data_IF_118949592272
#
_entry.id   IF_118949592272
#
_cell.length_a   1.000
_cell.length_b   1.000
_cell.length_c   1.000
_cell.angle_alpha   90.00
_cell.angle_beta   90.00
_cell.angle_gamma   90.00
#
_symmetry.space_group_name_H-M   'P 1'
#
loop_
_entity.id
_entity.type
_entity.pdbx_description
1 polymer ?
#
# COMPACT_ATOMS: atom_id res chain seq x y z
N UNK A 1 -36.79 29.82 -31.75
CA UNK A 1 -36.22 29.77 -30.22
C UNK A 1 -36.62 28.43 -29.26
N UNK A 2 -35.87 27.71 -28.94
CA UNK A 2 -35.55 26.27 -28.27
C UNK A 2 -35.22 27.02 -27.12
N UNK A 3 -35.96 26.98 -26.11
CA UNK A 3 -35.29 27.35 -24.32
C UNK A 3 -34.51 25.86 -24.01
N UNK A 4 -33.12 25.76 -24.09
CA UNK A 4 -32.62 24.54 -23.41
C UNK A 4 -33.26 24.52 -21.93
N UNK A 5 -33.70 23.76 -22.18
CA UNK A 5 -33.88 22.23 -21.24
C UNK A 5 -32.55 22.20 -20.03
N UNK A 6 -32.20 22.60 -18.96
CA UNK A 6 -31.43 22.79 -18.02
C UNK A 6 -31.88 21.78 -17.57
N UNK A 7 -31.06 20.45 -17.91
CA UNK A 7 -31.20 19.24 -17.21
C UNK A 7 -31.16 19.70 -15.26
N UNK A 8 -32.30 19.71 -14.13
CA UNK A 8 -32.18 19.57 -13.11
C UNK A 8 -31.24 19.07 -12.44
N UNK A 9 -30.27 19.59 -11.64
CA UNK A 9 -29.44 19.27 -11.14
C UNK A 9 -30.08 17.67 -9.92
N UNK A 10 -29.59 16.83 -10.34
CA UNK A 10 -29.79 15.26 -9.95
C UNK A 10 -29.98 15.07 -8.42
N UNK A 11 -28.47 15.94 -7.84
CA UNK A 11 -28.67 16.01 -6.15
C UNK A 11 -29.70 16.34 -5.88
N UNK A 12 -29.77 17.84 -6.49
CA UNK A 12 -31.06 18.38 -6.04
C UNK A 12 -32.38 17.96 -6.07
N UNK A 13 -32.31 17.07 -7.37
CA UNK A 13 -34.07 16.04 -7.49
C UNK A 13 -34.08 15.26 -6.23
N UNK A 14 -32.96 14.74 -5.96
CA UNK A 14 -32.78 13.22 -4.54
C UNK A 14 -33.37 13.87 -3.40
N UNK A 15 -32.61 15.13 -3.19
CA UNK A 15 -32.94 16.35 -2.11
C UNK A 15 -34.21 16.50 -1.91
N UNK A 16 -34.84 16.76 -3.21
CA UNK A 16 -36.39 17.44 -3.13
C UNK A 16 -37.10 16.09 -2.43
N UNK A 17 -37.00 14.66 -3.34
CA UNK A 17 -37.73 13.53 -3.10
C UNK A 17 -37.72 13.31 -1.68
N UNK A 18 -36.14 13.18 -1.05
CA UNK A 18 -36.42 13.19 0.35
C UNK A 18 -37.03 14.07 1.61
N UNK A 19 -37.03 15.09 0.67
CA UNK A 19 -38.11 16.03 1.48
C UNK A 19 -39.89 15.57 1.15
N UNK A 20 -40.41 15.09 0.61
CA UNK A 20 -41.27 14.86 0.32
C UNK A 20 -41.88 13.19 0.91
N UNK A 21 -40.42 12.53 0.73
CA UNK A 21 -41.10 10.98 1.40
C UNK A 21 -41.43 11.16 2.48
N UNK A 22 -41.23 12.51 3.54
CA UNK A 22 -41.77 12.90 4.88
C UNK A 22 -43.06 13.22 4.37
N UNK A 23 -43.85 12.59 3.46
CA UNK A 23 -45.33 13.54 3.70
C UNK A 23 -45.71 12.51 3.05
N UNK A 24 -45.37 11.07 2.32
CA UNK A 24 -46.18 10.52 1.59
C UNK A 24 -45.54 9.39 1.37
N UNK A 25 -45.98 7.79 1.44
CA UNK A 25 -45.80 6.59 1.29
C UNK A 25 -45.63 6.64 -0.81
N UNK A 26 -45.94 7.17 -1.07
CA UNK A 26 -45.72 6.95 -2.80
C UNK A 26 -44.51 7.75 -2.99
N UNK A 27 -43.90 8.72 -2.32
CA UNK A 27 -42.89 9.11 -2.62
C UNK A 27 -41.65 8.94 -1.76
N UNK A 28 -42.48 8.15 -0.62
CA UNK A 28 -40.82 7.19 0.32
C UNK A 28 -40.90 5.94 -0.66
N UNK A 29 -41.61 5.38 -1.62
CA UNK A 29 -40.98 4.43 -2.84
C UNK A 29 -40.38 5.19 -3.61
N UNK A 30 -40.59 6.62 -4.46
CA UNK A 30 -40.14 7.50 -5.43
C UNK A 30 -38.36 7.36 -5.09
N UNK A 31 -38.00 8.01 -3.77
CA UNK A 31 -37.24 8.11 -3.07
C UNK A 31 -36.07 6.88 -2.80
N UNK A 32 -36.75 5.69 -2.41
CA UNK A 32 -35.82 4.48 -2.18
C UNK A 32 -35.27 3.97 -3.89
N UNK A 33 -36.27 4.03 -4.36
CA UNK A 33 -36.13 3.86 -6.28
C UNK A 33 -35.44 4.53 -6.93
N UNK A 34 -34.97 5.95 -6.36
CA UNK A 34 -33.82 6.69 -6.78
C UNK A 34 -32.64 6.15 -6.16
N UNK A 35 -32.52 6.03 -4.98
CA UNK A 35 -31.80 5.97 -4.28
C UNK A 35 -30.71 4.59 -4.42
N UNK A 36 -31.67 3.37 -5.19
CA UNK A 36 -31.71 2.34 -6.09
C UNK A 36 -30.80 2.41 -7.29
N UNK A 37 -31.20 3.15 -7.94
CA UNK A 37 -30.76 4.14 -9.28
C UNK A 37 -29.48 4.58 -9.59
N UNK A 38 -29.36 5.09 -8.42
CA UNK A 38 -27.95 6.14 -8.01
C UNK A 38 -26.38 4.90 -7.50
N UNK A 39 -27.64 3.64 -6.66
CA UNK A 39 -26.41 2.36 -6.33
C UNK A 39 -25.82 1.52 -7.74
N UNK A 40 -27.13 1.44 -8.31
CA UNK A 40 -27.15 0.70 -9.68
C UNK A 40 -25.75 1.78 -10.46
N UNK A 41 -26.06 2.75 -10.60
CA UNK A 41 -24.67 3.54 -11.59
C UNK A 41 -23.22 3.69 -10.60
N UNK A 42 -23.33 2.86 -9.27
CA UNK A 42 -21.67 2.44 -8.78
C UNK A 42 -22.12 3.40 -7.46
N UNK A 43 -22.70 4.12 -6.77
CA UNK A 43 -22.47 4.73 -5.96
C UNK A 43 -22.80 4.20 -4.44
N UNK A 44 -21.94 4.82 -3.43
CA UNK A 44 -21.98 3.87 -1.96
C UNK A 44 -22.68 3.93 -1.23
N UNK A 45 -23.35 2.96 -0.56
CA UNK A 45 -24.65 3.31 0.80
C UNK A 45 -23.97 4.48 1.81
N UNK A 46 -22.33 4.82 1.78
CA UNK A 46 -21.83 6.04 2.98
C UNK A 46 -21.82 7.01 2.23
N UNK A 47 -21.61 6.79 0.86
CA UNK A 47 -21.55 8.03 0.07
C UNK A 47 -23.20 8.54 -0.26
N UNK A 48 -24.36 7.75 -0.29
CA UNK A 48 -25.58 8.44 -0.17
C UNK A 48 -25.74 8.97 0.75
N UNK A 49 -25.31 8.17 1.52
CA UNK A 49 -25.86 9.03 3.05
C UNK A 49 -25.69 9.78 3.50
N UNK A 50 -23.96 10.30 3.37
CA UNK A 50 -23.72 11.13 3.65
C UNK A 50 -24.31 12.71 2.13
N UNK A 51 -24.51 12.31 1.50
CA UNK A 51 -25.13 13.10 0.39
C UNK A 51 -26.35 13.61 0.90
N UNK A 52 -27.40 12.65 1.57
CA UNK A 52 -28.88 13.12 2.07
C UNK A 52 -28.85 13.28 3.70
N UNK A 53 -27.43 12.98 4.53
CA UNK A 53 -27.40 13.35 5.86
C UNK A 53 -27.99 12.63 6.65
N UNK A 54 -27.70 11.21 6.01
CA UNK A 54 -28.25 9.95 7.16
C UNK A 54 -27.29 9.02 7.14
N UNK A 55 -27.48 7.85 8.17
CA UNK A 55 -26.62 6.92 7.97
C UNK A 55 -26.99 6.00 6.90
N UNK A 56 -25.52 4.90 6.51
CA UNK A 56 -25.16 4.26 5.48
C UNK A 56 -26.33 3.19 6.04
N UNK A 57 -26.64 2.86 6.54
CA UNK A 57 -27.71 1.82 7.13
C UNK A 57 -29.27 2.07 7.02
N UNK A 58 -29.14 2.90 7.14
CA UNK A 58 -30.72 3.90 6.64
C UNK A 58 -30.59 3.92 5.51
N UNK A 59 -29.60 4.09 4.49
CA UNK A 59 -29.77 4.07 2.82
C UNK A 59 -29.86 2.59 2.54
N UNK A 60 -29.14 1.91 3.37
CA UNK A 60 -29.42 0.22 2.46
C UNK A 60 -30.81 -0.64 3.29
N UNK A 61 -31.11 -0.13 4.21
CA UNK A 61 -32.72 -0.12 4.33
C UNK A 61 -33.71 -0.17 3.46
N UNK A 62 -33.60 1.50 3.00
CA UNK A 62 -34.47 2.06 2.05
C UNK A 62 -34.54 1.28 0.83
N UNK A 63 -32.88 0.56 0.38
CA UNK A 63 -33.06 -0.03 -0.78
C UNK A 63 -33.76 -1.30 -1.22
N UNK A 64 -33.52 -2.26 0.30
CA UNK A 64 -33.55 -3.63 0.50
C UNK A 64 -34.97 -4.11 1.20
N UNK A 65 -35.85 -3.06 1.28
CA UNK A 65 -37.06 -2.51 1.55
C UNK A 65 -38.44 -2.18 0.70
N UNK A 66 -37.48 -2.16 -0.47
CA UNK A 66 -38.23 -1.17 -2.01
C UNK A 66 -39.31 -3.33 -1.83
N UNK A 67 -40.58 -2.34 -2.26
CA UNK A 67 -41.77 -3.62 -2.81
C UNK A 67 -41.64 -4.31 -4.19
N UNK A 68 -42.21 -5.37 -4.25
CA UNK A 68 -41.73 -6.15 -5.57
C UNK A 68 -42.29 -5.38 -6.85
N UNK A 69 -43.33 -4.56 -6.36
CA UNK A 69 -44.36 -3.32 -7.24
C UNK A 69 -43.28 -2.46 -7.44
N UNK A 70 -42.20 -2.19 -6.83
CA UNK A 70 -41.84 -0.68 -7.22
C UNK A 70 -42.00 -0.63 -8.58
N UNK A 71 -41.48 1.12 -9.11
CA UNK A 71 -41.03 1.10 -10.44
C UNK A 71 -39.79 0.85 -10.85
N UNK A 72 -39.53 0.63 -11.90
CA UNK A 72 -38.07 -0.01 -12.50
C UNK A 72 -36.95 1.28 -12.24
N UNK A 73 -37.43 2.08 -12.34
CA UNK A 73 -36.31 3.93 -12.06
C UNK A 73 -37.30 4.62 -11.79
N UNK A 74 -36.71 5.50 -10.97
CA UNK A 74 -37.57 7.00 -10.28
C UNK A 74 -37.44 8.41 -11.43
N UNK A 75 -37.07 7.73 -12.78
CA UNK A 75 -36.79 8.64 -13.87
C UNK A 75 -36.05 10.61 -13.60
N UNK A 76 -35.00 10.06 -12.61
CA UNK A 76 -33.61 10.61 -12.29
C UNK A 76 -32.40 10.86 -13.15
N UNK A 77 -32.19 11.28 -13.73
CA UNK A 77 -30.87 11.73 -14.75
C UNK A 77 -29.49 11.16 -13.54
N UNK A 78 -29.72 9.50 -13.51
CA UNK A 78 -28.25 9.60 -12.60
C UNK A 78 -26.86 9.81 -13.28
N UNK A 79 -25.94 10.65 -12.53
CA UNK A 79 -24.80 10.94 -13.11
C UNK A 79 -24.29 9.68 -13.06
N UNK A 80 -23.32 9.21 -14.19
CA UNK A 80 -22.59 7.98 -14.08
C UNK A 80 -21.58 8.22 -13.17
N UNK A 81 -21.34 7.66 -12.02
CA UNK A 81 -20.23 7.70 -10.67
C UNK A 81 -19.18 8.05 -11.39
N UNK A 82 -18.48 8.94 -11.27
CA UNK A 82 -17.16 9.15 -11.67
C UNK A 82 -16.30 8.18 -11.39
N UNK A 83 -15.91 7.33 -12.46
CA UNK A 83 -15.40 6.33 -12.27
C UNK A 83 -13.67 5.86 -11.84
N UNK A 84 -13.60 7.07 -11.42
CA UNK A 84 -12.18 7.78 -10.27
C UNK A 84 -12.63 8.75 -9.87
N UNK A 85 -12.97 9.13 -9.26
CA UNK A 85 -12.71 10.20 -7.91
C UNK A 85 -11.34 10.43 -8.62
N UNK A 86 -10.89 11.87 -9.55
CA UNK A 86 -10.24 11.95 -9.90
C UNK A 86 -8.75 11.48 -9.79
N UNK A 87 -7.92 10.62 -10.26
CA UNK A 87 -6.77 9.86 -10.00
C UNK A 87 -5.48 11.50 -9.34
N UNK A 88 -5.75 11.26 -8.08
CA UNK A 88 -4.38 11.86 -6.99
C UNK A 88 -3.04 11.78 -8.37
N UNK A 89 -2.45 12.98 -8.91
CA UNK A 89 -1.50 13.15 -9.97
C UNK A 89 -0.32 12.90 -8.53
N UNK A 90 0.49 11.50 -9.00
CA UNK A 90 1.71 11.62 -7.88
C UNK A 90 2.47 13.05 -7.88
N UNK A 91 2.90 13.06 -6.73
CA UNK A 91 3.39 14.62 -6.48
C UNK A 91 4.93 14.36 -6.35
N UNK A 92 5.43 14.99 -7.14
CA UNK A 92 7.91 15.30 -7.21
C UNK A 92 7.85 15.55 -5.93
N UNK A 93 8.72 14.44 -5.42
CA UNK A 93 9.33 14.79 -4.45
C UNK A 93 10.28 15.62 -3.87
N UNK A 94 10.91 16.68 -3.15
CA UNK A 94 11.91 17.12 -2.77
C UNK A 94 13.20 16.34 -3.18
N UNK A 95 14.26 17.41 -4.04
CA UNK A 95 15.17 16.44 -4.48
C UNK A 95 16.18 16.16 -3.36
N UNK A 96 16.71 16.55 -2.27
CA UNK A 96 17.19 16.42 -0.88
C UNK A 96 16.46 15.43 -0.88
N UNK A 97 15.01 14.88 -0.44
CA UNK A 97 14.77 13.89 -0.25
C UNK A 97 14.59 12.68 -0.60
N UNK A 98 14.74 12.84 -2.13
CA UNK A 98 14.61 11.87 -3.11
C UNK A 98 16.24 11.41 -2.78
N UNK A 99 17.07 12.67 -3.20
CA UNK A 99 18.66 11.85 -2.48
C UNK A 99 19.43 11.22 -1.17
N UNK A 100 18.56 11.93 -0.55
CA UNK A 100 18.70 11.11 1.00
C UNK A 100 18.34 9.55 0.76
N UNK A 101 16.84 9.29 0.55
CA UNK A 101 16.06 7.90 0.61
C UNK A 101 17.05 7.31 -0.92
N UNK A 102 17.32 8.04 -2.08
CA UNK A 102 17.99 6.91 -3.13
C UNK A 102 19.44 6.62 -2.06
N UNK A 103 20.36 7.37 -1.26
CA UNK A 103 21.47 7.22 -0.77
C UNK A 103 21.31 6.21 0.35
N UNK A 104 20.63 6.35 1.12
CA UNK A 104 19.77 5.15 1.91
C UNK A 104 19.50 4.00 1.85
N UNK A 105 19.26 3.47 0.16
CA UNK A 105 18.88 2.45 0.01
C UNK A 105 20.33 2.09 -0.17
N UNK A 106 21.08 2.52 -1.23
CA UNK A 106 22.24 2.21 -1.99
C UNK A 106 22.88 1.71 -0.92
N UNK A 107 22.98 2.43 0.67
CA UNK A 107 23.69 1.57 1.75
C UNK A 107 23.07 0.55 2.26
N UNK A 108 21.66 0.65 2.45
CA UNK A 108 21.01 -0.70 2.32
C UNK A 108 21.95 -1.89 2.09
N UNK A 109 21.72 -2.09 0.29
CA UNK A 109 22.01 -3.16 -0.48
C UNK A 109 23.65 -3.44 -0.25
N UNK A 110 24.64 -2.25 -0.22
CA UNK A 110 25.82 -2.37 -0.38
C UNK A 110 26.83 -3.00 1.20
N UNK A 111 25.67 -2.49 2.14
CA UNK A 111 26.37 -2.52 3.44
C UNK A 111 26.73 -4.03 3.94
N UNK A 112 27.71 -4.28 4.74
CA UNK A 112 28.13 -5.76 4.90
C UNK A 112 27.42 -6.45 5.56
N UNK A 113 27.03 -7.62 5.87
CA UNK A 113 26.09 -8.51 6.74
C UNK A 113 26.43 -9.13 7.86
N UNK A 114 27.80 -8.62 7.97
CA UNK A 114 28.10 -9.02 9.30
C UNK A 114 27.66 -8.68 11.03
N UNK A 115 27.42 -7.08 10.71
CA UNK A 115 26.48 -7.20 12.38
C UNK A 115 25.31 -6.92 11.82
N UNK A 116 23.95 -7.28 12.87
CA UNK A 116 22.98 -7.38 12.97
C UNK A 116 21.34 -6.58 14.00
N UNK A 117 20.91 -6.09 13.63
CA UNK A 117 19.73 -5.52 14.12
C UNK A 117 19.46 -6.81 15.26
N UNK A 118 18.57 -6.29 16.51
CA UNK A 118 18.12 -7.48 17.24
C UNK A 118 17.17 -7.48 16.63
N UNK A 119 16.42 -7.37 15.67
CA UNK A 119 15.17 -8.07 14.72
C UNK A 119 16.00 -8.86 13.45
N UNK A 120 17.50 -8.70 13.68
CA UNK A 120 17.99 -9.72 12.19
C UNK A 120 18.45 -9.22 11.38
N UNK A 121 18.10 -7.60 10.84
CA UNK A 121 18.52 -6.65 9.69
C UNK A 121 19.75 -6.13 9.89
N UNK A 122 20.80 -5.53 8.68
CA UNK A 122 21.44 -4.95 8.86
C UNK A 122 21.41 -3.37 9.65
N UNK A 123 22.05 -3.45 9.99
CA UNK A 123 22.23 -1.42 10.41
C UNK A 123 21.50 -0.46 9.52
N UNK A 124 22.35 -0.59 7.86
CA UNK A 124 21.74 0.18 7.23
C UNK A 124 20.44 0.00 6.79
N UNK A 125 19.88 -0.97 6.42
CA UNK A 125 18.58 -1.46 6.18
C UNK A 125 17.50 -1.03 6.77
N UNK A 126 17.91 -1.33 8.62
CA UNK A 126 17.44 -0.57 10.01
C UNK A 126 17.02 1.06 9.39
N UNK A 127 18.33 1.53 9.05
CA UNK A 127 18.70 3.03 8.33
C UNK A 127 17.75 3.40 7.59
N UNK A 128 17.06 2.61 6.30
CA UNK A 128 16.53 3.04 5.07
C UNK A 128 15.12 2.91 5.78
N UNK A 129 14.26 1.85 6.70
CA UNK A 129 13.61 1.52 7.10
C UNK A 129 13.02 2.72 8.20
N UNK A 130 13.68 3.42 8.82
CA UNK A 130 13.96 4.63 9.25
C UNK A 130 13.26 5.83 8.84
N UNK A 131 14.27 5.83 7.42
CA UNK A 131 14.05 7.38 6.46
C UNK A 131 12.52 6.97 5.71
N UNK A 132 12.14 6.06 5.80
CA UNK A 132 10.82 6.18 4.74
C UNK A 132 10.10 6.63 5.89
N UNK A 133 9.80 5.84 7.47
CA UNK A 133 9.37 6.48 8.35
C UNK A 133 9.13 7.98 8.20
N UNK A 134 10.43 8.48 8.66
CA UNK A 134 10.70 9.95 9.17
C UNK A 134 10.18 10.99 7.61
N UNK A 135 10.27 10.26 6.44
CA UNK A 135 9.21 10.96 5.54
C UNK A 135 7.79 10.66 5.64
N UNK A 136 7.61 9.45 5.96
CA UNK A 136 5.64 9.28 5.99
C UNK A 136 5.54 10.06 7.46
N UNK A 137 6.28 10.26 8.15
CA UNK A 137 6.06 11.19 9.51
C UNK A 137 6.07 12.91 9.05
N UNK A 138 6.83 12.97 7.65
CA UNK A 138 6.91 14.27 7.49
C UNK A 138 5.74 14.78 6.65
N UNK A 139 5.09 13.80 6.48
CA UNK A 139 3.74 14.35 4.93
C UNK A 139 4.25 13.66 4.31
N UNK A 140 5.15 13.32 3.88
CA UNK A 140 5.51 13.03 2.07
C UNK A 140 4.30 11.32 2.29
N UNK A 141 3.83 11.71 0.41
CA UNK A 141 3.33 10.56 -0.01
C UNK A 141 3.41 9.47 0.13
N UNK A 142 3.59 8.16 0.57
CA UNK A 142 4.19 6.83 0.15
C UNK A 142 3.97 6.14 -1.34
N UNK A 143 3.02 6.88 -2.16
CA UNK A 143 2.89 6.66 -3.70
C UNK A 143 3.99 7.98 -4.18
N UNK A 144 4.09 9.02 -3.96
CA UNK A 144 5.29 9.22 -5.04
C UNK A 144 6.71 8.86 -4.40
N UNK A 145 7.25 8.70 -2.75
CA UNK A 145 8.00 7.97 -2.49
C UNK A 145 8.32 6.77 -3.27
N UNK A 146 7.50 6.04 -3.31
CA UNK A 146 7.44 4.81 -4.51
C UNK A 146 7.99 4.91 -5.75
N UNK A 147 7.16 5.53 -6.42
CA UNK A 147 7.50 6.65 -7.55
C UNK A 147 9.17 6.90 -8.12
N UNK A 148 9.65 7.92 -6.91
CA UNK A 148 10.71 8.48 -7.47
C UNK A 148 11.46 7.93 -6.40
N UNK A 149 11.92 6.76 -6.12
CA UNK A 149 12.24 5.27 -6.08
C UNK A 149 12.65 4.40 -7.03
N UNK A 150 11.99 4.39 -7.89
CA UNK A 150 11.36 2.90 -8.95
C UNK A 150 10.86 1.75 -8.10
N UNK A 151 10.35 2.04 -6.71
CA UNK A 151 9.48 0.93 -6.07
C UNK A 151 8.02 1.11 -5.86
N UNK A 152 7.59 -0.01 -5.16
CA UNK A 152 5.93 -0.40 -5.21
C UNK A 152 5.64 0.12 -4.01
N UNK A 153 4.32 0.92 -3.80
CA UNK A 153 4.11 1.77 -2.62
C UNK A 153 3.51 0.71 -1.75
N UNK A 154 3.39 -0.84 -1.31
CA UNK A 154 3.04 -2.04 -0.69
C UNK A 154 5.00 -1.76 0.42
N UNK A 155 5.48 -1.85 -0.12
CA UNK A 155 6.92 -1.96 0.37
C UNK A 155 7.24 -1.07 0.86
N UNK A 156 7.02 0.37 0.39
CA UNK A 156 7.01 1.35 1.44
C UNK A 156 6.23 0.97 2.96
N UNK A 157 5.00 0.83 2.72
CA UNK A 157 3.75 0.92 3.94
C UNK A 157 4.43 -0.79 4.91
N UNK A 158 5.03 -1.12 4.18
CA UNK A 158 5.67 -2.51 4.98
C UNK A 158 6.85 -2.17 5.83
N UNK A 159 7.65 -1.51 5.23
CA UNK A 159 8.78 -0.61 6.30
C UNK A 159 8.75 0.36 6.92
N UNK A 160 7.68 0.96 6.66
CA UNK A 160 7.02 1.76 7.54
C UNK A 160 6.56 1.25 8.92
N UNK A 161 5.43 0.05 8.32
CA UNK A 161 5.05 -0.68 9.76
C UNK A 161 6.14 -1.88 10.77
N UNK A 162 7.32 -2.05 9.84
CA UNK A 162 8.59 -2.74 10.59
C UNK A 162 9.30 -1.62 11.38
N UNK A 163 9.03 -0.21 11.15
CA UNK A 163 10.08 0.60 11.85
C UNK A 163 8.87 1.20 13.41
N UNK A 164 7.79 1.07 12.69
CA UNK A 164 7.05 1.11 14.25
C UNK A 164 6.48 0.05 15.02
N UNK A 165 7.03 -1.40 14.66
CA UNK A 165 7.01 -2.14 15.46
C UNK A 165 8.23 -2.96 16.29
N UNK A 166 9.42 -2.23 15.76
CA UNK A 166 10.79 -2.44 16.27
C UNK A 166 11.80 -1.37 16.55
N UNK A 167 11.57 0.21 15.55
CA UNK A 167 11.83 1.01 16.12
C UNK A 167 13.26 1.14 15.60
N UNK A 168 14.58 0.65 15.26
CA UNK A 168 15.39 0.22 14.90
C UNK A 168 16.23 1.20 14.09
N UNK A 169 17.38 1.40 13.70
CA UNK A 169 17.91 2.30 12.49
C UNK A 169 18.19 3.74 13.56
N UNK A 170 18.75 4.66 12.26
CA UNK A 170 18.97 5.98 12.42
C UNK A 170 18.28 6.51 11.41
N UNK A 171 18.20 7.65 10.94
CA UNK A 171 17.22 8.48 10.01
C UNK A 171 17.38 10.35 10.52
N UNK A 172 18.31 11.02 9.13
CA UNK A 172 17.73 12.11 9.87
C UNK A 172 16.52 12.60 9.66
N UNK A 173 16.27 13.83 10.40
CA UNK A 173 15.38 14.70 9.96
C UNK A 173 14.79 15.24 8.75
N UNK A 174 13.31 14.91 7.82
CA UNK A 174 13.14 15.51 6.54
C UNK A 174 12.47 16.28 7.01
N UNK A 175 12.71 17.34 5.74
CA UNK A 175 11.92 18.40 5.48
C UNK A 175 10.07 18.12 5.49
N UNK A 176 9.68 18.90 6.55
CA UNK A 176 7.63 18.68 6.06
C UNK A 176 7.29 18.84 4.33
N UNK A 177 6.64 17.58 4.54
CA UNK A 177 5.86 18.29 2.96
C UNK A 177 5.36 19.32 2.79
N UNK A 178 4.89 19.92 1.69
CA UNK A 178 4.40 21.27 1.64
C UNK A 178 2.95 20.90 1.81
N UNK A 179 2.25 19.48 1.45
CA UNK A 179 0.65 19.43 0.91
C UNK A 179 0.46 18.85 1.91
N UNK A 180 1.14 18.30 3.66
CA UNK A 180 0.65 17.86 4.54
C UNK A 180 -0.24 17.57 5.11
N UNK A 181 -1.20 19.24 4.94
CA UNK A 181 -2.45 19.66 5.55
C UNK A 181 -3.48 19.11 4.68
N UNK A 182 -3.26 19.40 3.19
CA UNK A 182 -4.11 18.88 2.26
C UNK A 182 -5.11 17.55 2.58
N UNK A 183 -6.88 17.61 2.78
CA UNK A 183 -7.37 16.79 2.76
C UNK A 183 -7.39 15.70 2.10
N UNK A 184 -6.91 16.02 1.09
CA UNK A 184 -7.46 15.14 0.10
C UNK A 184 -6.37 14.02 -0.80
N UNK A 185 -5.35 13.96 -0.06
CA UNK A 185 -4.04 12.70 -0.33
C UNK A 185 -4.73 11.65 0.94
N UNK A 186 -5.81 11.54 1.53
CA UNK A 186 -6.09 10.69 2.43
C UNK A 186 -7.39 10.10 1.80
N UNK A 187 -8.13 11.00 1.26
CA UNK A 187 -9.53 10.57 0.64
C UNK A 187 -9.78 9.83 -0.43
N UNK A 188 -9.31 9.96 -1.58
CA UNK A 188 -9.39 9.44 -3.04
C UNK A 188 -8.79 8.10 -3.43
N UNK A 189 -9.02 7.54 -4.50
CA UNK A 189 -8.34 6.30 -5.20
C UNK A 189 -7.21 7.00 -5.72
N UNK A 190 -5.72 6.27 -5.37
CA UNK A 190 -4.55 6.35 -5.90
C UNK A 190 -4.41 5.41 -7.44
N UNK A 191 -3.55 6.03 -8.10
CA UNK A 191 -3.32 5.28 -9.23
C UNK A 191 -2.45 4.03 -9.17
N UNK A 192 -2.94 2.71 -9.39
CA UNK A 192 -2.31 1.62 -9.27
C UNK A 192 -0.71 1.47 -10.34
N UNK A 193 0.22 2.04 -9.21
CA UNK A 193 1.46 1.57 -10.50
C UNK A 193 1.80 -0.10 -10.29
N UNK A 194 2.43 -0.08 -11.65
CA UNK A 194 2.88 -1.12 -11.92
C UNK A 194 3.60 -1.67 -11.25
N UNK A 195 3.53 -3.09 -10.98
CA UNK A 195 4.56 -4.00 -9.96
C UNK A 195 5.81 -3.87 -10.58
N UNK A 196 6.52 -4.24 -9.58
CA UNK A 196 7.94 -3.96 -9.70
C UNK A 196 8.20 -4.95 -10.42
N UNK A 197 9.20 -5.03 -12.00
CA UNK A 197 9.56 -6.18 -12.01
C UNK A 197 11.34 -6.00 -12.17
N UNK A 198 11.95 -7.32 -12.01
CA UNK A 198 13.02 -7.69 -12.21
C UNK A 198 13.61 -7.66 -13.78
N UNK A 199 14.10 -6.88 -14.09
CA UNK A 199 14.63 -6.97 -15.76
C UNK A 199 15.50 -8.42 -16.11
N UNK A 200 15.33 -8.81 -17.35
CA UNK A 200 15.85 -10.16 -17.25
C UNK A 200 17.50 -10.24 -17.14
N UNK A 201 18.33 -9.41 -17.71
CA UNK A 201 19.53 -9.42 -17.26
C UNK A 201 19.99 -9.53 -15.64
N UNK A 202 18.88 -8.85 -15.06
CA UNK A 202 19.35 -9.38 -13.35
C UNK A 202 18.88 -10.32 -12.84
N UNK A 203 17.66 -11.47 -13.60
CA UNK A 203 17.35 -12.56 -13.64
C UNK A 203 18.34 -13.64 -13.81
N UNK A 204 18.75 -13.33 -15.08
CA UNK A 204 19.73 -14.31 -15.82
C UNK A 204 20.84 -14.01 -14.69
N UNK A 205 21.18 -13.16 -13.97
CA UNK A 205 22.62 -12.85 -13.56
C UNK A 205 22.02 -13.61 -11.89
N UNK A 206 20.92 -13.31 -11.07
CA UNK A 206 20.72 -14.01 -10.14
C UNK A 206 20.88 -15.51 -10.43
N UNK A 207 20.21 -16.67 -11.07
CA UNK A 207 19.82 -17.41 -11.61
C UNK A 207 21.36 -18.49 -12.04
N UNK A 208 22.72 -17.51 -12.39
CA UNK A 208 24.05 -17.78 -12.80
C UNK A 208 24.83 -17.64 -11.30
N UNK A 209 24.49 -16.51 -10.60
CA UNK A 209 25.21 -16.23 -9.18
C UNK A 209 24.75 -17.66 -8.11
N UNK A 210 23.55 -17.70 -7.96
CA UNK A 210 22.67 -19.01 -7.34
C UNK A 210 23.60 -20.43 -7.09
N UNK A 211 23.87 -20.36 -8.45
CA UNK A 211 24.67 -22.15 -8.93
C UNK A 211 26.48 -21.85 -8.47
N UNK A 212 26.52 -20.69 -7.71
CA UNK A 212 27.96 -20.84 -7.25
C UNK A 212 28.16 -20.51 -5.49
N UNK A 213 27.24 -19.60 -5.43
CA UNK A 213 27.07 -18.52 -3.98
C UNK A 213 26.97 -19.70 -3.07
N UNK A 214 26.21 -20.32 -3.14
CA UNK A 214 25.76 -21.52 -2.07
C UNK A 214 26.17 -23.25 -2.22
N UNK A 215 27.13 -23.14 -3.13
CA UNK A 215 27.80 -24.77 -3.43
C UNK A 215 29.13 -24.98 -2.08
N UNK A 216 30.05 -24.03 -2.11
CA UNK A 216 31.09 -23.58 -1.49
C UNK A 216 31.19 -22.33 -0.47
N UNK A 217 30.53 -22.06 0.54
CA UNK A 217 30.58 -20.58 0.82
C UNK A 217 31.75 -20.13 1.60
N UNK A 218 33.01 -20.86 1.65
CA UNK A 218 34.38 -19.97 2.07
C UNK A 218 35.18 -19.78 0.32
N UNK A 219 34.77 -20.43 -0.34
CA UNK A 219 35.56 -20.25 -2.03
C UNK A 219 34.42 -19.53 -2.43
N UNK A 220 32.98 -19.08 -2.36
CA UNK A 220 32.28 -18.58 -2.92
C UNK A 220 31.51 -17.26 -2.68
N UNK A 221 32.75 -16.38 -1.68
CA UNK A 221 31.94 -14.81 -0.49
C UNK A 221 31.65 -14.23 -1.45
N UNK A 222 32.29 -13.58 -2.66
CA UNK A 222 31.97 -12.56 -3.36
C UNK A 222 30.59 -12.78 -3.97
N UNK A 223 30.37 -13.58 -4.60
CA UNK A 223 29.52 -14.45 -5.62
C UNK A 223 28.00 -14.69 -4.42
N UNK A 224 28.24 -14.63 -3.25
CA UNK A 224 27.23 -14.95 -2.12
C UNK A 224 27.05 -13.80 -2.30
N UNK A 225 27.60 -12.42 -1.70
CA UNK A 225 27.73 -10.51 -1.25
C UNK A 225 26.84 -10.33 -2.37
N UNK A 226 27.45 -10.66 -3.86
CA UNK A 226 26.72 -10.28 -5.39
C UNK A 226 25.20 -10.98 -5.10
N UNK A 227 24.83 -11.83 -4.90
CA UNK A 227 23.41 -12.89 -5.19
C UNK A 227 22.57 -12.00 -3.90
N UNK A 228 23.32 -11.51 -2.64
CA UNK A 228 22.39 -11.52 -1.53
C UNK A 228 22.59 -9.74 -1.61
N UNK A 229 22.98 -8.98 -2.70
CA UNK A 229 23.06 -7.88 -2.52
C UNK A 229 22.08 -7.56 -3.70
N UNK A 230 21.86 -8.07 -4.89
CA UNK A 230 20.83 -8.20 -5.61
C UNK A 230 19.77 -8.55 -6.13
N UNK A 231 19.65 -9.65 -4.78
CA UNK A 231 18.29 -9.87 -4.53
C UNK A 231 17.56 -8.95 -3.40
N UNK A 232 18.72 -8.73 -2.72
CA UNK A 232 18.07 -7.78 -1.28
C UNK A 232 17.71 -6.19 -2.05
N UNK A 233 18.18 -6.06 -3.13
CA UNK A 233 18.13 -4.40 -4.01
C UNK A 233 16.54 -4.63 -4.53
N UNK A 234 16.06 -5.57 -5.59
CA UNK A 234 14.90 -5.91 -6.18
C UNK A 234 13.70 -6.22 -4.89
N UNK A 235 14.19 -7.02 -3.30
CA UNK A 235 13.25 -6.93 -2.21
C UNK A 235 12.87 -5.52 -2.08
N UNK A 236 13.79 -4.81 -1.46
CA UNK A 236 13.63 -3.20 -1.45
C UNK A 236 12.83 -2.22 -2.00
N UNK A 237 13.02 -2.65 -3.47
CA UNK A 237 12.60 -2.16 -4.23
C UNK A 237 10.47 -2.28 -4.19
N UNK A 238 10.50 -3.53 -3.94
CA UNK A 238 9.34 -4.29 -3.69
C UNK A 238 8.68 -5.06 -4.49
N UNK A 239 9.72 -5.48 -5.52
CA UNK A 239 9.41 -7.25 -6.10
C UNK A 239 8.72 -8.13 -5.45
N UNK A 240 7.60 -8.43 -6.28
CA UNK A 240 6.60 -9.15 -5.35
C UNK A 240 6.93 -10.80 -4.95
N UNK A 241 6.35 -11.45 -4.28
CA UNK A 241 7.45 -13.50 -4.06
C UNK A 241 6.96 -13.70 -5.43
N UNK A 242 6.44 -13.49 -6.32
CA UNK A 242 5.95 -14.30 -7.12
C UNK A 242 7.00 -14.04 -8.27
N UNK A 243 6.96 -12.36 -8.09
CA UNK A 243 8.53 -12.29 -8.94
C UNK A 243 9.51 -12.72 -8.72
N UNK A 244 10.23 -12.36 -7.14
CA UNK A 244 11.00 -12.73 -6.64
C UNK A 244 11.93 -14.11 -6.75
N UNK A 245 10.48 -15.51 -7.06
CA UNK A 245 10.43 -16.42 -7.55
C UNK A 245 10.98 -16.70 -8.83
N UNK A 246 10.32 -15.94 -9.57
CA UNK A 246 10.32 -16.37 -11.07
C UNK A 246 12.06 -15.94 -11.78
N UNK A 247 12.29 -14.64 -11.01
CA UNK A 247 13.70 -14.07 -11.40
C UNK A 247 14.83 -14.94 -10.96
N UNK A 248 14.52 -15.42 -9.49
CA UNK A 248 15.56 -16.59 -8.99
C UNK A 248 15.57 -18.20 -9.47
N UNK A 249 14.30 -18.44 -10.19
CA UNK A 249 13.95 -19.61 -9.99
C UNK A 249 13.76 -20.93 -8.86
N UNK A 250 13.86 -19.91 -7.93
CA UNK A 250 13.64 -20.83 -6.49
C UNK A 250 12.20 -20.57 -5.79
N UNK A 251 11.88 -21.53 -5.14
CA UNK A 251 10.90 -21.36 -4.20
C UNK A 251 10.98 -20.17 -3.28
N UNK A 252 9.43 -19.60 -3.35
CA UNK A 252 9.70 -18.34 -1.89
C UNK A 252 10.40 -18.79 -0.47
N UNK A 253 10.20 -19.63 0.17
CA UNK A 253 10.92 -20.22 1.41
C UNK A 253 12.43 -20.20 1.18
N UNK A 254 13.06 -20.40 0.06
CA UNK A 254 14.20 -20.81 -0.12
C UNK A 254 14.19 -18.70 -0.49
N UNK A 255 14.15 -18.29 -1.04
CA UNK A 255 14.46 -16.87 -1.29
C UNK A 255 13.93 -16.13 -0.39
N UNK A 256 13.09 -16.03 0.98
CA UNK A 256 13.00 -15.92 2.02
C UNK A 256 14.35 -16.19 3.01
N UNK A 257 14.85 -17.24 2.91
CA UNK A 257 15.66 -17.74 3.97
C UNK A 257 17.02 -16.33 3.39
N UNK A 258 17.24 -16.41 2.31
CA UNK A 258 18.71 -15.86 1.68
C UNK A 258 18.22 -14.11 1.99
N UNK A 259 17.04 -14.16 2.02
CA UNK A 259 16.74 -12.66 2.20
C UNK A 259 16.77 -12.66 3.93
N UNK A 260 16.50 -13.19 4.75
CA UNK A 260 16.86 -13.16 6.12
C UNK A 260 18.49 -13.72 6.70
N UNK A 261 19.11 -14.42 6.08
CA UNK A 261 20.45 -14.34 5.85
C UNK A 261 21.22 -13.15 5.37
N UNK A 262 21.08 -12.70 4.21
CA UNK A 262 21.43 -11.21 4.34
C UNK A 262 21.01 -10.22 4.71
N UNK A 263 20.47 -9.95 6.11
CA UNK A 263 19.73 -9.16 6.69
C UNK A 263 18.95 -7.94 6.03
N UNK A 264 18.24 -8.69 4.84
CA UNK A 264 17.05 -7.24 4.23
C UNK A 264 15.82 -7.89 4.71
N UNK A 265 15.33 -8.82 5.10
CA UNK A 265 14.21 -9.33 6.08
C UNK A 265 14.40 -10.08 7.48
N UNK A 266 13.99 -9.06 8.71
CA UNK A 266 13.32 -9.71 9.92
C UNK A 266 13.48 -11.11 9.50
N UNK A 267 14.46 -11.67 10.99
CA UNK A 267 14.24 -13.51 10.93
C UNK A 267 13.10 -13.70 12.14
N UNK A 268 12.49 -14.41 12.25
CA UNK A 268 11.50 -14.88 13.55
C UNK A 268 12.76 -14.80 14.28
N UNK A 269 12.20 -14.25 16.02
CA UNK A 269 13.14 -14.18 16.93
C UNK A 269 13.13 -15.89 17.02
N UNK A 270 14.56 -16.11 17.31
CA UNK A 270 14.99 -17.33 17.92
C UNK A 270 14.51 -16.81 19.77
N UNK A 271 13.32 -17.69 19.39
CA UNK A 271 13.00 -18.31 20.69
C UNK A 271 13.70 -18.87 21.76
N UNK A 272 14.49 -18.09 22.33
CA UNK A 272 15.52 -18.37 23.65
C UNK A 272 15.25 -20.18 23.69
N UNK A 273 15.70 -21.02 23.28
CA UNK A 273 16.16 -22.30 23.32
C UNK A 273 17.05 -22.19 24.75
N UNK A 274 16.78 -21.44 26.02
CA UNK A 274 17.58 -21.40 27.09
C UNK A 274 17.26 -22.74 27.37
N UNK A 275 17.38 -24.03 27.52
CA UNK A 275 17.16 -24.77 28.61
C UNK A 275 18.73 -24.47 29.29
N UNK A 276 18.46 -24.08 30.37
CA UNK A 276 18.91 -23.56 31.42
C UNK A 276 19.42 -25.41 31.85
N UNK A 277 20.50 -25.51 32.16
CA UNK A 277 20.95 -26.66 32.73
C UNK A 277 20.17 -26.71 33.97
N UNK A 278 19.22 -27.84 34.13
CA UNK A 278 19.01 -27.85 35.63
C UNK A 278 20.28 -28.23 36.81
N UNK A 279 20.29 -27.72 38.03
CA UNK A 279 21.26 -27.95 39.03
C UNK A 279 20.95 -29.56 39.26
N UNK A 280 22.18 -30.72 39.15
CA UNK A 280 22.18 -31.25 39.68
C UNK A 280 22.14 -31.66 41.26
N UNK A 281 21.08 -31.66 41.88
CA UNK A 281 21.06 -31.70 43.47
C UNK A 281 21.64 -33.08 43.84
N UNK A 282 23.06 -33.28 43.58
CA UNK A 282 23.35 -34.74 44.47
C UNK A 282 23.24 -34.18 46.18
N UNK A 283 22.23 -35.07 46.57
CA UNK A 283 22.35 -35.77 48.04
C UNK A 283 22.99 -37.10 47.74
#
# INVERSE_FOLDING_TARGET
MVTPHTAADPWAQLAELRIKAHNSDADRVLFATALRDFHKAGWTYRQLGKANDVSHEYIRLAILDLPDDAPSSAGIEVPVRPKRLDVIPLRDLDPEVTKTLKSRLTEAVEADSSEKTPSGVKPAVADYFAALHRAHSAGWDPYSVAHALGSHPKAIFKFIAQQDRYGEGRAPDLPGAPHREEPTLWRASRPSLPLVQVPEADALELQRLEKHAFVDPVGHAAETSRYLALLGAWYLLGANRDELQRATGQNWETVRKRLVRGGFMAGQPRTPHSKAPQPNTAE
#
